data_IF_243677889998
#
_entry.id   IF_243677889998
#
_cell.length_a   1.000
_cell.length_b   1.000
_cell.length_c   1.000
_cell.angle_alpha   90.00
_cell.angle_beta   90.00
_cell.angle_gamma   90.00
#
_symmetry.space_group_name_H-M   'P 1'
#
loop_
_entity.id
_entity.type
_entity.pdbx_description
1 polymer ?
#
# COMPACT_ATOMS: atom_id res chain seq x y z
N UNK A 1 10.15 14.07 -1.68
CA UNK A 1 9.67 12.74 -3.05
C UNK A 1 10.97 12.97 -3.71
N UNK A 2 11.47 13.22 -4.32
CA UNK A 2 11.90 13.88 -5.56
C UNK A 2 13.68 13.87 -4.87
N UNK A 3 14.11 14.76 -3.54
CA UNK A 3 15.37 14.62 -3.45
C UNK A 3 15.73 13.54 -2.23
N UNK A 4 14.69 13.02 -1.27
CA UNK A 4 15.15 11.80 -0.53
C UNK A 4 14.92 10.47 -0.78
N UNK A 5 14.07 10.36 -2.03
CA UNK A 5 14.01 9.11 -2.29
C UNK A 5 14.15 8.93 -3.91
N UNK A 6 13.95 9.64 -4.95
CA UNK A 6 13.52 9.79 -6.24
C UNK A 6 15.09 9.76 -6.82
N UNK A 7 16.25 10.45 -6.36
CA UNK A 7 17.60 11.15 -6.84
C UNK A 7 18.51 9.82 -6.11
N UNK A 8 17.62 9.69 -4.49
CA UNK A 8 18.65 8.10 -4.07
C UNK A 8 18.63 6.71 -4.70
N UNK A 9 17.54 6.81 -5.09
CA UNK A 9 17.36 5.11 -6.18
C UNK A 9 17.84 5.76 -7.30
N UNK A 10 17.89 7.11 -7.93
CA UNK A 10 18.77 6.75 -9.51
C UNK A 10 20.09 6.66 -9.64
N UNK A 11 21.19 7.13 -8.30
CA UNK A 11 22.27 6.90 -8.18
C UNK A 11 22.81 5.69 -7.77
N UNK A 12 21.96 4.42 -7.61
CA UNK A 12 22.32 3.25 -7.45
C UNK A 12 21.46 2.55 -9.12
N UNK A 13 20.64 2.74 -9.76
CA UNK A 13 19.67 2.37 -10.84
C UNK A 13 20.83 2.12 -12.27
N UNK A 14 21.48 3.85 -12.29
CA UNK A 14 21.87 4.35 -13.21
C UNK A 14 23.58 3.41 -13.61
N UNK A 15 23.94 2.70 -12.41
CA UNK A 15 25.03 1.83 -12.38
C UNK A 15 24.53 0.59 -12.95
N UNK A 16 23.17 0.14 -13.62
CA UNK A 16 22.72 -1.11 -13.83
C UNK A 16 23.59 -1.32 -15.20
N UNK A 17 23.91 -2.77 -15.66
CA UNK A 17 24.51 -2.87 -16.88
C UNK A 17 23.76 -3.71 -17.77
N UNK A 18 23.62 -2.86 -19.06
CA UNK A 18 22.91 -2.98 -20.09
C UNK A 18 21.66 -1.86 -20.11
N UNK A 19 21.22 -1.02 -18.60
CA UNK A 19 20.27 0.33 -19.25
C UNK A 19 20.62 1.11 -20.46
N UNK A 20 19.41 1.36 -21.18
CA UNK A 20 19.68 2.16 -22.42
C UNK A 20 19.35 3.25 -21.88
N UNK A 21 18.06 3.48 -21.07
CA UNK A 21 17.27 5.43 -20.66
C UNK A 21 16.63 4.42 -19.60
N UNK A 22 16.82 5.90 -18.40
CA UNK A 22 15.94 6.52 -17.00
C UNK A 22 15.28 7.23 -17.49
N UNK A 23 14.12 7.03 -17.32
CA UNK A 23 12.85 8.44 -16.81
C UNK A 23 12.45 8.69 -15.68
N UNK A 24 12.75 9.59 -15.19
CA UNK A 24 12.28 9.57 -13.67
C UNK A 24 11.48 10.78 -13.26
N UNK A 25 9.76 9.99 -12.68
CA UNK A 25 8.75 11.37 -12.86
C UNK A 25 8.53 11.38 -10.87
N UNK A 26 8.66 13.04 -10.71
CA UNK A 26 7.82 12.51 -9.11
C UNK A 26 6.78 13.69 -9.12
N UNK A 27 5.84 13.60 -8.80
CA UNK A 27 4.49 13.84 -8.07
C UNK A 27 4.35 14.00 -6.85
N UNK A 28 3.18 14.84 -6.44
CA UNK A 28 2.60 14.87 -5.03
C UNK A 28 2.21 13.53 -4.33
N UNK A 29 3.49 13.43 -3.52
CA UNK A 29 3.47 11.97 -2.91
C UNK A 29 3.81 10.24 -3.59
N UNK A 30 4.12 10.35 -5.00
CA UNK A 30 4.57 9.52 -5.78
C UNK A 30 5.67 9.98 -6.91
N UNK A 31 6.39 8.52 -6.86
CA UNK A 31 7.54 8.73 -7.87
C UNK A 31 7.56 7.72 -8.80
N UNK A 32 7.97 7.74 -10.26
CA UNK A 32 7.80 6.43 -10.92
C UNK A 32 9.34 6.24 -11.83
N UNK A 33 10.45 5.52 -12.04
CA UNK A 33 11.37 5.29 -12.67
C UNK A 33 11.10 4.37 -13.18
N UNK A 34 11.07 4.87 -15.24
CA UNK A 34 11.54 3.68 -15.95
C UNK A 34 12.43 3.58 -16.29
N UNK A 35 13.03 2.46 -16.46
CA UNK A 35 14.22 1.85 -17.35
C UNK A 35 13.84 0.82 -18.36
N UNK A 36 14.34 0.95 -19.41
CA UNK A 36 14.56 0.65 -20.94
C UNK A 36 16.01 0.04 -21.17
N UNK A 37 15.76 -1.53 -21.40
CA UNK A 37 16.69 -2.10 -21.56
C UNK A 37 16.88 -2.39 -23.10
N UNK A 38 17.99 -3.19 -24.24
CA UNK A 38 17.94 -3.55 -25.22
C UNK A 38 16.94 -4.34 -25.37
N UNK A 39 16.57 -5.09 -27.04
CA UNK A 39 15.86 -5.91 -26.98
C UNK A 39 16.65 -7.18 -27.17
N UNK A 40 15.52 -8.14 -26.50
CA UNK A 40 16.46 -9.30 -26.52
C UNK A 40 17.34 -9.38 -24.46
N UNK A 41 17.26 -8.47 -24.14
CA UNK A 41 17.25 -8.51 -22.58
C UNK A 41 16.42 -9.51 -21.90
N UNK A 42 17.04 -10.24 -21.15
CA UNK A 42 16.05 -11.40 -20.52
C UNK A 42 15.29 -10.09 -19.44
N UNK A 43 14.17 -10.22 -18.95
CA UNK A 43 13.26 -9.47 -18.14
C UNK A 43 13.55 -10.15 -16.54
N UNK A 44 13.64 -11.34 -16.73
CA UNK A 44 13.91 -11.69 -15.40
C UNK A 44 15.43 -11.44 -14.40
N UNK A 45 16.25 -11.27 -15.29
CA UNK A 45 17.32 -11.24 -15.07
C UNK A 45 17.72 -9.25 -14.79
N UNK A 46 16.79 -8.71 -15.56
CA UNK A 46 16.80 -7.12 -15.46
C UNK A 46 15.91 -7.18 -13.88
N UNK A 47 14.88 -7.59 -13.82
CA UNK A 47 14.63 -7.68 -12.50
C UNK A 47 15.59 -7.70 -11.55
N UNK A 48 16.38 -8.97 -11.57
CA UNK A 48 16.63 -9.20 -10.35
C UNK A 48 17.70 -7.88 -10.19
N UNK A 49 18.35 -7.65 -11.54
CA UNK A 49 19.52 -6.63 -11.14
C UNK A 49 19.12 -5.15 -10.36
N UNK A 50 17.60 -5.06 -11.15
CA UNK A 50 17.30 -4.10 -10.37
C UNK A 50 16.87 -3.95 -9.08
N UNK A 51 16.53 -5.19 -8.48
CA UNK A 51 15.92 -5.05 -7.36
C UNK A 51 17.23 -5.49 -6.30
N UNK A 52 18.07 -5.98 -6.83
CA UNK A 52 20.22 -5.90 -6.42
C UNK A 52 20.22 -4.25 -6.04
N UNK A 53 20.15 -3.62 -7.33
CA UNK A 53 20.43 -2.33 -7.00
C UNK A 53 19.73 -1.24 -6.05
N UNK A 54 18.46 -1.55 -5.85
CA UNK A 54 17.54 -1.00 -5.10
C UNK A 54 17.57 -1.17 -3.57
N UNK A 55 18.28 -2.58 -3.24
CA UNK A 55 18.72 -3.16 -2.19
C UNK A 55 19.79 -2.80 -1.32
N UNK A 56 20.63 -1.80 -2.49
CA UNK A 56 21.43 -0.80 -1.44
C UNK A 56 21.72 0.70 -1.80
N UNK A 57 20.33 0.84 -1.35
CA UNK A 57 19.58 2.24 -1.27
C UNK A 57 20.03 2.08 0.45
N UNK A 58 20.36 3.12 0.91
CA UNK A 58 20.91 3.15 2.68
C UNK A 58 19.70 2.73 3.58
N UNK A 59 18.50 3.96 2.79
CA UNK A 59 17.42 3.77 3.56
C UNK A 59 16.43 5.10 2.46
N UNK A 60 15.00 4.93 3.47
CA UNK A 60 14.33 5.68 2.66
C UNK A 60 13.51 6.49 4.14
N UNK A 61 12.72 8.18 3.51
CA UNK A 61 11.90 8.17 4.75
C UNK A 61 11.05 7.25 5.79
N UNK A 62 10.70 7.22 6.72
CA UNK A 62 9.66 6.32 7.38
C UNK A 62 8.46 6.28 7.01
N UNK A 63 7.56 7.53 5.88
CA UNK A 63 6.71 7.70 5.68
C UNK A 63 6.41 6.98 3.88
N UNK A 64 7.59 6.30 3.56
CA UNK A 64 7.69 5.62 2.21
C UNK A 64 7.19 4.31 1.92
N UNK A 65 6.87 3.70 1.40
CA UNK A 65 6.77 2.21 1.08
C UNK A 65 7.83 2.01 0.34
N UNK A 66 8.36 0.61 0.09
CA UNK A 66 9.32 0.02 -0.06
C UNK A 66 8.70 -0.19 -2.08
N UNK A 67 9.37 0.69 -2.97
CA UNK A 67 9.40 0.57 -4.21
C UNK A 67 9.20 -0.90 -4.63
N UNK A 68 7.64 -0.69 -5.48
CA UNK A 68 7.13 -1.65 -6.23
C UNK A 68 8.06 -1.82 -7.77
N UNK A 69 8.54 -2.91 -7.49
CA UNK A 69 8.99 -3.09 -9.57
C UNK A 69 7.98 -3.84 -10.03
N UNK A 70 7.60 -4.01 -11.57
CA UNK A 70 6.72 -4.72 -12.32
C UNK A 70 7.80 -4.41 -13.59
N UNK A 71 7.76 -5.41 -14.42
CA UNK A 71 8.39 -5.76 -15.93
C UNK A 71 7.13 -4.63 -16.58
N UNK A 72 7.59 -4.00 -17.03
CA UNK A 72 6.61 -3.42 -18.19
C UNK A 72 7.23 -3.22 -19.91
N UNK A 73 6.38 -3.81 -20.84
CA UNK A 73 6.31 -4.11 -22.51
C UNK A 73 5.90 -3.38 -23.06
N UNK A 74 6.22 -2.43 -24.20
CA UNK A 74 5.25 -2.11 -25.19
C UNK A 74 3.84 -3.21 -25.39
N UNK A 75 3.77 -4.63 -24.90
CA UNK A 75 3.02 -5.72 -24.87
C UNK A 75 2.09 -5.44 -23.46
N UNK A 76 2.38 -5.05 -22.52
CA UNK A 76 1.95 -4.81 -20.97
C UNK A 76 0.70 -4.10 -20.87
N UNK A 77 0.26 -3.47 -22.15
CA UNK A 77 -0.79 -2.46 -22.15
C UNK A 77 -1.89 -2.96 -21.10
N UNK A 78 -2.49 -2.57 -20.02
CA UNK A 78 -3.47 -3.29 -19.88
C UNK A 78 -5.08 -3.48 -21.01
N UNK A 79 -5.49 -4.57 -20.96
CA UNK A 79 -5.98 -5.66 -22.21
C UNK A 79 -7.48 -6.18 -21.61
N UNK A 80 -7.49 -6.03 -19.91
CA UNK A 80 -8.89 -6.16 -19.90
C UNK A 80 -9.34 -5.00 -18.65
N UNK A 81 -10.44 -4.56 -18.85
CA UNK A 81 -10.79 -3.31 -18.21
C UNK A 81 -11.86 -3.60 -17.34
N UNK A 82 -12.01 -3.86 -16.27
CA UNK A 82 -13.50 -3.91 -15.24
C UNK A 82 -13.88 -2.37 -14.62
N UNK A 83 -14.90 -2.42 -13.88
CA UNK A 83 -15.40 -1.26 -13.22
C UNK A 83 -15.94 -1.81 -12.36
N UNK A 84 -16.47 -1.58 -11.01
CA UNK A 84 -16.98 -1.88 -9.59
C UNK A 84 -17.66 -0.67 -9.56
N UNK A 85 -18.98 -1.30 -9.28
CA UNK A 85 -19.73 0.01 -9.49
C UNK A 85 -21.24 -0.48 -8.38
N UNK A 86 -22.02 0.71 -7.52
CA UNK A 86 -23.07 0.16 -6.92
C UNK A 86 -23.94 -0.30 -7.60
N UNK A 87 -25.11 -1.76 -7.19
CA UNK A 87 -26.66 -1.61 -7.69
C UNK A 87 -26.89 -0.57 -7.53
N UNK A 88 -27.93 -0.29 -8.76
CA UNK A 88 -28.40 0.86 -9.18
C UNK A 88 -29.66 1.11 -7.98
N UNK A 89 -29.34 2.31 -7.18
CA UNK A 89 -30.70 2.62 -6.41
C UNK A 89 -29.98 2.09 -5.08
N UNK A 90 -28.70 1.53 -5.02
CA UNK A 90 -28.05 1.87 -3.44
C UNK A 90 -27.58 2.92 -3.06
N UNK A 91 -27.85 2.90 -1.78
CA UNK A 91 -26.68 4.34 -1.13
C UNK A 91 -25.37 3.50 -1.37
N UNK A 92 -24.38 2.73 -1.08
CA UNK A 92 -23.18 2.55 -1.37
C UNK A 92 -22.67 3.17 -2.37
N UNK A 93 -23.28 4.02 -2.97
CA UNK A 93 -22.77 5.02 -4.05
C UNK A 93 -22.07 6.16 -3.21
N UNK A 94 -22.23 6.23 -2.24
CA UNK A 94 -21.64 7.31 -1.34
C UNK A 94 -20.54 7.24 -0.31
N UNK A 95 -20.35 5.81 -0.35
CA UNK A 95 -19.38 4.86 0.13
C UNK A 95 -18.13 4.41 -0.86
N UNK A 96 -18.82 4.38 -2.15
CA UNK A 96 -18.28 3.53 -3.02
C UNK A 96 -16.41 3.90 -3.00
N UNK A 97 -16.15 5.14 -2.68
CA UNK A 97 -14.69 5.56 -2.61
C UNK A 97 -13.69 4.94 -1.73
N UNK A 98 -14.69 4.65 -0.58
CA UNK A 98 -14.67 4.20 0.82
C UNK A 98 -13.78 2.01 0.47
N UNK A 99 -14.54 1.93 -0.55
CA UNK A 99 -14.32 0.38 -1.01
C UNK A 99 -13.27 0.12 -1.87
N UNK A 100 -12.36 0.94 -1.51
CA UNK A 100 -10.74 0.59 -2.71
C UNK A 100 -10.42 -0.29 -1.87
N UNK A 101 -10.37 -0.70 -0.34
CA UNK A 101 -9.45 -1.83 -0.02
C UNK A 101 -9.94 -2.56 0.60
N UNK A 102 -11.29 -2.88 0.38
CA UNK A 102 -12.46 -4.23 0.39
C UNK A 102 -11.99 -4.78 -1.01
N UNK A 103 -11.60 -3.76 -2.23
CA UNK A 103 -11.35 -4.59 -3.55
C UNK A 103 -10.15 -5.23 -3.77
N UNK A 104 -9.12 -4.38 -3.31
CA UNK A 104 -7.86 -4.45 -2.84
C UNK A 104 -7.02 -5.23 -2.40
N UNK A 105 -7.85 -6.17 -1.14
CA UNK A 105 -8.18 -7.30 -0.44
C UNK A 105 -8.58 -8.48 -0.70
N UNK A 106 -10.00 -8.07 -1.35
CA UNK A 106 -10.72 -9.30 -1.55
C UNK A 106 -11.46 -9.63 -3.20
N UNK A 107 -10.79 -8.86 -4.25
CA UNK A 107 -10.71 -8.88 -5.59
C UNK A 107 -9.42 -8.96 -6.41
N UNK A 108 -8.35 -7.66 -6.35
CA UNK A 108 -6.93 -7.98 -6.88
C UNK A 108 -6.34 -9.18 -6.48
N UNK A 109 -6.37 -9.44 -5.60
CA UNK A 109 -5.85 -10.89 -5.20
C UNK A 109 -6.10 -12.27 -6.05
N UNK A 110 -7.29 -11.92 -6.00
CA UNK A 110 -8.18 -13.17 -6.75
C UNK A 110 -7.69 -13.41 -8.18
N UNK A 111 -7.90 -11.75 -9.18
CA UNK A 111 -7.53 -11.81 -10.06
C UNK A 111 -6.38 -11.79 -10.53
N UNK A 112 -5.10 -11.29 -9.87
CA UNK A 112 -3.51 -11.58 -10.16
C UNK A 112 -3.29 -13.03 -9.82
N UNK A 113 -4.03 -13.80 -9.53
CA UNK A 113 -3.54 -15.45 -9.47
C UNK A 113 -4.12 -15.78 -10.91
N UNK A 114 -4.50 -15.35 -11.77
CA UNK A 114 -4.77 -15.82 -12.89
C UNK A 114 -3.73 -16.09 -13.72
N UNK A 115 -3.23 -17.28 -14.10
CA UNK A 115 -1.89 -17.43 -14.91
C UNK A 115 -1.97 -16.41 -16.30
N UNK A 116 -0.58 -15.88 -16.41
CA UNK A 116 -0.40 -14.77 -17.50
C UNK A 116 -0.66 -13.78 -16.89
N UNK A 117 -1.76 -13.29 -15.78
CA UNK A 117 -1.61 -11.93 -15.60
C UNK A 117 -0.41 -11.46 -14.61
N UNK A 118 -0.23 -10.21 -14.77
CA UNK A 118 1.32 -9.95 -13.87
C UNK A 118 0.70 -8.77 -13.24
N UNK A 119 -0.51 -7.92 -13.22
CA UNK A 119 -0.97 -7.28 -12.45
C UNK A 119 -2.15 -6.80 -12.70
N UNK A 120 -2.92 -6.43 -11.79
CA UNK A 120 -4.19 -5.80 -11.87
C UNK A 120 -3.99 -4.60 -10.67
N UNK A 121 -4.14 -3.34 -11.47
CA UNK A 121 -4.06 -1.83 -10.77
C UNK A 121 -5.39 -1.29 -10.73
N UNK A 122 -5.73 -0.76 -9.27
CA UNK A 122 -7.28 -0.41 -8.75
C UNK A 122 -6.77 0.99 -9.32
N UNK A 123 -7.61 1.97 -9.55
CA UNK A 123 -7.97 3.11 -9.74
C UNK A 123 -9.37 3.86 -9.28
N UNK A 124 -9.50 4.98 -8.67
CA UNK A 124 -10.56 5.58 -7.41
C UNK A 124 -10.75 5.47 -6.08
N UNK A 125 -11.35 5.50 -5.70
CA UNK A 125 -11.49 5.29 -4.16
C UNK A 125 -10.05 6.16 -3.51
N UNK A 126 -10.52 5.80 -2.00
CA UNK A 126 -9.29 6.29 -0.76
C UNK A 126 -9.13 5.54 0.35
N UNK A 127 -7.55 5.32 0.03
CA UNK A 127 -7.01 4.01 0.98
C UNK A 127 -7.35 4.42 2.89
N UNK A 128 -8.17 3.11 3.67
CA UNK A 128 -8.08 3.77 4.89
C UNK A 128 -6.41 4.42 5.25
N UNK A 129 -7.06 5.54 6.62
CA UNK A 129 -5.75 5.98 7.06
C UNK A 129 -5.96 5.79 8.70
N UNK A 130 -5.60 5.62 9.65
CA UNK A 130 -5.60 6.07 10.86
C UNK A 130 -5.35 7.70 10.95
N UNK A 131 -6.07 8.73 11.23
CA UNK A 131 -5.98 9.84 11.61
C UNK A 131 -5.63 10.42 13.11
N UNK A 132 -4.65 10.59 13.46
CA UNK A 132 -4.21 11.27 15.44
C UNK A 132 -4.37 12.64 14.97
N UNK A 133 -5.45 13.31 15.32
CA UNK A 133 -5.83 14.91 15.44
C UNK A 133 -5.36 15.07 16.68
N UNK A 134 -4.16 15.77 16.79
CA UNK A 134 -3.63 16.82 18.03
C UNK A 134 -4.30 18.01 19.14
N UNK A 135 -4.76 17.55 20.34
CA UNK A 135 -5.42 18.84 20.98
C UNK A 135 -3.74 19.69 21.54
N UNK A 136 -3.60 20.78 20.87
CA UNK A 136 -2.04 21.12 21.56
C UNK A 136 -2.79 21.73 22.96
N UNK A 137 -3.94 22.52 23.53
CA UNK A 137 -3.99 23.11 24.98
C UNK A 137 -3.78 21.45 25.87
N UNK A 138 -4.61 20.45 25.19
CA UNK A 138 -4.50 18.84 26.45
C UNK A 138 -2.89 18.60 26.18
N UNK A 139 -1.82 18.69 25.09
CA UNK A 139 -0.70 18.52 24.87
C UNK A 139 0.26 19.46 25.84
N UNK A 140 -0.25 20.46 26.03
CA UNK A 140 0.60 21.54 26.58
C UNK A 140 0.34 20.99 28.16
N UNK A 141 -1.16 21.32 28.60
CA UNK A 141 -1.57 20.89 29.90
C UNK A 141 -0.69 19.67 30.82
N UNK A 142 -0.53 18.22 29.11
CA UNK A 142 0.21 17.29 30.01
C UNK A 142 1.77 17.50 30.03
N UNK A 143 1.98 18.25 29.20
CA UNK A 143 3.66 18.84 29.95
C UNK A 143 4.27 18.13 28.63
N UNK A 144 3.94 17.76 27.36
CA UNK A 144 4.35 16.83 26.38
C UNK A 144 4.65 17.28 25.04
N UNK A 145 5.45 17.79 24.42
CA UNK A 145 6.13 18.25 23.48
C UNK A 145 5.59 17.18 22.23
N UNK A 146 5.27 17.97 20.90
CA UNK A 146 4.98 17.26 19.65
C UNK A 146 6.04 15.98 19.63
N UNK A 147 7.20 16.58 19.33
CA UNK A 147 8.27 15.96 19.68
C UNK A 147 8.04 14.35 20.11
N UNK A 148 8.02 14.35 21.12
CA UNK A 148 7.67 13.04 22.21
C UNK A 148 6.30 12.14 21.79
N UNK A 149 5.33 13.18 21.34
CA UNK A 149 4.57 12.23 21.27
C UNK A 149 4.79 11.49 19.99
N UNK A 150 5.42 12.24 19.03
CA UNK A 150 5.89 11.22 17.79
C UNK A 150 6.76 10.52 18.21
N UNK A 151 7.59 10.98 19.03
CA UNK A 151 8.40 9.49 19.04
C UNK A 151 7.63 8.31 19.30
N UNK A 152 7.29 8.55 21.13
CA UNK A 152 6.38 7.23 21.29
C UNK A 152 5.27 6.63 20.45
N UNK A 153 4.66 7.66 19.38
CA UNK A 153 3.70 6.73 18.59
C UNK A 153 4.88 5.73 17.75
N UNK A 154 5.73 6.00 16.99
CA UNK A 154 6.75 5.41 15.92
C UNK A 154 7.27 4.27 17.36
N UNK A 155 7.97 4.33 18.28
CA UNK A 155 8.24 3.55 19.34
C UNK A 155 7.73 2.72 19.12
N UNK A 156 6.18 2.85 19.74
CA UNK A 156 5.01 1.70 19.88
C UNK A 156 4.46 0.84 18.44
N UNK A 157 4.89 1.63 17.54
CA UNK A 157 4.06 0.95 16.47
C UNK A 157 5.22 0.39 14.97
N UNK A 158 6.18 -0.05 16.43
CA UNK A 158 7.45 -0.86 15.61
C UNK A 158 7.41 -2.28 16.07
N UNK A 159 7.21 -3.67 15.28
CA UNK A 159 7.29 -4.73 15.81
C UNK A 159 8.85 -4.91 16.15
N UNK A 160 8.80 -5.19 17.82
CA UNK A 160 10.38 -5.57 18.17
C UNK A 160 10.26 -7.02 17.96
N UNK A 161 11.51 -7.44 17.89
CA UNK A 161 11.63 -8.85 18.43
C UNK A 161 12.26 -8.86 19.83
N UNK A 162 12.09 -9.24 20.88
CA UNK A 162 12.58 -9.30 21.93
C UNK A 162 13.46 -10.32 22.61
N UNK A 163 13.91 -10.97 21.51
CA UNK A 163 14.87 -11.84 20.94
C UNK A 163 14.72 -12.90 22.02
N UNK A 164 15.55 -13.82 21.58
CA UNK A 164 15.35 -15.61 22.08
C UNK A 164 15.63 -15.86 23.28
N UNK A 165 14.29 -16.24 24.40
CA UNK A 165 14.34 -16.59 25.63
C UNK A 165 15.11 -18.37 25.71
N UNK A 166 15.90 -18.59 26.00
CA UNK A 166 16.60 -19.90 26.50
C UNK A 166 15.85 -20.69 27.70
N UNK A 167 15.20 -21.70 27.82
CA UNK A 167 15.07 -22.21 29.15
C UNK A 167 15.54 -23.86 29.01
N UNK A 168 16.37 -23.83 29.31
CA UNK A 168 16.74 -25.80 29.54
C UNK A 168 17.21 -26.21 28.39
N UNK A 169 17.07 -27.18 27.30
CA UNK A 169 16.98 -27.88 26.09
C UNK A 169 16.44 -27.00 24.73
N UNK A 170 15.08 -25.61 25.64
CA UNK A 170 13.94 -25.48 24.44
C UNK A 170 14.52 -23.69 24.60
N UNK A 171 14.44 -23.52 22.85
CA UNK A 171 14.88 -21.46 23.19
C UNK A 171 13.04 -21.33 22.54
N UNK A 172 12.40 -20.27 23.20
CA UNK A 172 11.21 -19.71 22.80
C UNK A 172 12.18 -17.97 22.13
N UNK A 173 11.49 -17.74 20.73
CA UNK A 173 11.25 -17.13 20.42
C UNK A 173 10.53 -15.84 20.47
N UNK A 174 10.51 -14.72 21.09
CA UNK A 174 9.65 -13.74 21.70
C UNK A 174 9.48 -12.52 20.69
N UNK A 175 8.73 -12.50 20.28
CA UNK A 175 7.92 -11.26 19.73
C UNK A 175 6.87 -10.68 20.34
N UNK A 176 7.51 -9.52 20.35
CA UNK A 176 6.22 -8.73 21.19
C UNK A 176 5.33 -8.11 19.44
N UNK A 177 4.07 -8.01 19.61
CA UNK A 177 3.20 -7.57 18.63
C UNK A 177 2.91 -6.05 18.77
N UNK A 178 3.75 -4.79 18.10
CA UNK A 178 3.51 -3.77 18.49
C UNK A 178 2.59 -3.10 17.29
N UNK A 179 2.26 -3.84 16.14
CA UNK A 179 1.45 -3.37 15.06
C UNK A 179 0.17 -3.10 16.30
N UNK A 180 -0.38 -1.71 16.38
CA UNK A 180 -2.10 -1.13 16.13
C UNK A 180 -2.94 -1.58 15.37
N UNK A 181 -4.05 -2.66 15.95
CA UNK A 181 -4.88 -2.97 14.75
C UNK A 181 -6.63 -2.43 14.87
N UNK A 182 -6.32 -1.80 16.13
CA UNK A 182 -7.61 -1.17 16.28
C UNK A 182 -7.22 0.52 16.67
N UNK A 183 -8.73 1.55 16.56
CA UNK A 183 -8.27 2.56 17.29
C UNK A 183 -8.46 2.80 18.58
N UNK A 184 -8.88 1.77 19.54
CA UNK A 184 -8.76 1.91 20.84
C UNK A 184 -7.44 1.57 21.62
N UNK A 185 -6.74 0.58 20.78
CA UNK A 185 -5.30 0.32 21.12
C UNK A 185 -4.61 1.60 21.01
N UNK A 186 -4.86 2.51 19.88
CA UNK A 186 -4.20 3.61 19.45
C UNK A 186 -4.74 4.75 20.56
N UNK A 187 -5.49 4.51 20.89
CA UNK A 187 -6.39 5.70 22.02
C UNK A 187 -5.38 5.25 23.72
N UNK A 188 -5.47 4.04 23.96
CA UNK A 188 -4.95 3.47 24.59
C UNK A 188 -3.55 3.57 25.18
N UNK A 189 -3.15 3.90 24.26
CA UNK A 189 -1.27 4.69 24.20
C UNK A 189 -1.27 5.26 25.08
N UNK A 190 0.15 4.53 26.04
CA UNK A 190 0.65 5.86 27.01
C UNK A 190 1.75 6.34 26.28
N UNK A 191 1.37 7.70 26.24
CA UNK A 191 2.20 8.65 25.67
C UNK A 191 3.52 8.60 27.02
N UNK A 192 3.20 9.36 28.39
CA UNK A 192 3.99 9.50 29.45
C UNK A 192 3.44 8.88 30.62
N UNK A 193 4.41 8.77 31.14
CA UNK A 193 4.51 8.08 32.87
C UNK A 193 5.18 9.04 33.93
N UNK A 194 4.41 9.52 34.74
CA UNK A 194 4.90 10.21 35.49
C UNK A 194 4.43 9.50 37.03
N UNK A 195 5.19 9.27 37.68
CA UNK A 195 4.38 8.40 39.00
C UNK A 195 3.31 7.63 38.82
N UNK A 196 2.51 7.38 39.50
CA UNK A 196 1.31 7.29 39.39
C UNK A 196 0.29 7.73 38.47
N UNK A 197 0.57 9.36 37.51
CA UNK A 197 0.10 9.47 36.34
C UNK A 197 0.40 8.95 35.24
N UNK A 198 -0.51 8.70 34.28
CA UNK A 198 -0.42 7.43 33.15
C UNK A 198 -1.41 8.84 32.05
N UNK A 199 -0.52 9.21 30.84
CA UNK A 199 -1.07 9.95 30.31
C UNK A 199 -1.38 9.03 29.00
N UNK A 200 -2.56 8.94 28.01
CA UNK A 200 -2.61 8.20 26.95
C UNK A 200 -3.14 8.93 26.02
N UNK A 201 -3.21 8.48 24.48
CA UNK A 201 -3.11 9.06 23.37
C UNK A 201 -4.46 10.17 23.18
N UNK A 202 -5.22 9.22 24.04
CA UNK A 202 -7.05 9.59 24.02
C UNK A 202 -6.93 11.05 25.18
N UNK A 203 -6.11 10.69 25.60
CA UNK A 203 -6.36 12.25 26.43
C UNK A 203 -5.57 13.49 25.74
N UNK A 204 -4.96 13.12 25.07
CA UNK A 204 -4.30 14.37 24.21
C UNK A 204 -4.47 14.93 22.89
N UNK A 205 -5.35 13.83 22.07
CA UNK A 205 -5.48 13.65 20.68
C UNK A 205 -6.79 12.48 20.70
N UNK A 206 -7.22 12.87 19.30
CA UNK A 206 -8.59 12.28 18.79
C UNK A 206 -7.94 11.28 17.76
N UNK A 207 -8.29 10.40 17.62
CA UNK A 207 -8.30 9.16 17.07
C UNK A 207 -9.24 8.32 16.43
N UNK A 208 -9.21 8.64 14.94
CA UNK A 208 -9.96 8.21 13.89
C UNK A 208 -9.30 7.49 13.09
N UNK A 209 -10.27 6.09 12.74
CA UNK A 209 -10.12 5.61 11.33
C UNK A 209 -10.81 6.60 10.38
N UNK A 210 -10.45 6.90 9.45
CA UNK A 210 -10.39 8.09 8.34
C UNK A 210 -10.26 7.28 6.98
N UNK A 211 -10.32 8.07 5.24
CA UNK A 211 -9.52 7.36 4.49
C UNK A 211 -8.22 8.74 4.17
N UNK A 212 -7.67 8.57 3.61
CA UNK A 212 -6.97 9.34 2.61
C UNK A 212 -6.98 10.07 1.43
N UNK A 213 -6.60 11.32 1.70
CA UNK A 213 -7.22 12.41 0.69
C UNK A 213 -7.29 11.87 -0.58
N UNK A 214 -8.26 12.07 -0.91
CA UNK A 214 -8.80 11.57 -2.63
C UNK A 214 -7.83 11.65 -3.98
N UNK A 215 -6.78 11.01 -4.08
CA UNK A 215 -5.35 11.24 -4.89
C UNK A 215 -6.10 11.23 -6.63
N UNK A 216 -7.53 10.31 -6.47
CA UNK A 216 -7.98 10.19 -7.65
C UNK A 216 -9.76 9.87 -7.66
N UNK A 217 -10.42 9.99 -8.93
CA UNK A 217 -11.78 9.68 -8.54
C UNK A 217 -11.92 9.15 -10.11
N UNK A 218 -12.89 8.24 -9.85
CA UNK A 218 -13.21 7.73 -11.26
C UNK A 218 -14.39 7.76 -11.44
N UNK A 219 -15.61 8.25 -12.45
CA UNK A 219 -16.99 8.45 -12.14
C UNK A 219 -17.30 7.65 -13.52
N UNK A 220 -18.80 6.95 -13.81
CA UNK A 220 -19.60 6.66 -14.64
C UNK A 220 -20.64 7.30 -14.70
N UNK A 221 -21.21 7.71 -15.52
CA UNK A 221 -22.67 8.30 -15.46
C UNK A 221 -22.94 9.28 -14.33
N UNK A 222 -22.04 9.64 -13.94
CA UNK A 222 -22.19 10.98 -12.37
C UNK A 222 -22.33 10.14 -11.35
N UNK A 223 -22.05 8.79 -11.35
CA UNK A 223 -22.05 7.93 -10.06
C UNK A 223 -20.40 7.60 -10.16
N UNK A 224 -19.96 7.65 -8.49
CA UNK A 224 -18.29 6.76 -8.34
C UNK A 224 -18.09 5.77 -8.53
N UNK A 225 -16.99 5.10 -9.34
CA UNK A 225 -16.95 3.98 -9.51
C UNK A 225 -15.29 3.72 -8.81
N UNK A 226 -15.12 2.38 -8.84
CA UNK A 226 -13.48 2.10 -8.80
C UNK A 226 -13.09 0.78 -9.93
N UNK A 227 -12.08 1.46 -11.01
CA UNK A 227 -11.80 0.44 -12.01
C UNK A 227 -10.41 0.06 -11.74
N UNK A 228 -10.59 -1.60 -12.43
CA UNK A 228 -9.55 -2.56 -12.41
C UNK A 228 -8.87 -2.73 -13.85
N UNK A 229 -7.59 -2.72 -14.17
CA UNK A 229 -6.88 -2.85 -15.16
C UNK A 229 -5.95 -4.38 -15.23
N UNK A 230 -6.37 -4.89 -16.17
CA UNK A 230 -5.50 -6.25 -15.84
C UNK A 230 -3.95 -6.08 -16.90
N UNK A 231 -3.28 -6.31 -16.57
CA UNK A 231 -1.71 -6.49 -17.28
C UNK A 231 -1.42 -7.70 -17.28
N UNK A 232 -1.17 -8.00 -18.60
CA UNK A 232 -0.80 -9.30 -18.84
C UNK A 232 0.84 -9.09 -18.60
N UNK A 233 1.39 -10.63 -18.52
CA UNK A 233 2.98 -11.08 -18.47
C UNK A 233 3.22 -10.81 -19.58
N UNK A 234 4.62 -10.74 -20.02
CA UNK A 234 5.15 -10.60 -21.54
C UNK A 234 5.28 -12.06 -21.67
N UNK A 235 4.44 -12.47 -23.14
CA UNK A 235 4.46 -14.03 -23.78
C UNK A 235 3.59 -14.50 -23.32
N UNK A 236 2.46 -13.98 -22.40
CA UNK A 236 1.38 -14.27 -21.87
C UNK A 236 0.16 -14.44 -23.12
N UNK A 237 -0.71 -15.42 -23.60
CA UNK A 237 -1.69 -15.50 -24.09
C UNK A 237 -3.18 -14.59 -23.60
N UNK A 238 -3.39 -13.50 -24.14
CA UNK A 238 -4.77 -12.62 -23.87
C UNK A 238 -5.87 -13.84 -23.86
N UNK A 239 -6.28 -14.59 -24.76
CA UNK A 239 -7.55 -15.43 -25.05
C UNK A 239 -7.70 -16.29 -23.79
N UNK A 240 -6.43 -17.01 -24.03
CA UNK A 240 -6.28 -17.92 -22.20
C UNK A 240 -5.99 -17.00 -21.10
N UNK A 241 -5.94 -16.08 -20.87
CA UNK A 241 -6.24 -15.18 -19.61
C UNK A 241 -7.81 -15.01 -19.76
N UNK A 242 -8.27 -14.35 -20.92
CA UNK A 242 -10.03 -14.11 -20.64
C UNK A 242 -10.40 -15.28 -20.69
N UNK A 243 -10.04 -16.67 -20.85
CA UNK A 243 -11.08 -17.50 -20.46
C UNK A 243 -10.99 -18.04 -19.47
N UNK A 244 -9.76 -17.51 -18.85
CA UNK A 244 -9.55 -18.02 -16.92
C UNK A 244 -10.44 -16.95 -16.19
N UNK A 245 -10.44 -15.71 -16.63
CA UNK A 245 -10.48 -14.26 -16.13
C UNK A 245 -12.04 -14.14 -15.88
N UNK A 246 -13.11 -15.06 -17.05
CA UNK A 246 -14.08 -14.51 -17.15
C UNK A 246 -15.34 -15.29 -15.74
N UNK A 247 -15.21 -16.36 -16.13
CA UNK A 247 -15.72 -17.10 -14.80
C UNK A 247 -15.46 -16.72 -13.29
N UNK A 248 -14.23 -16.52 -13.26
CA UNK A 248 -13.69 -16.23 -12.10
C UNK A 248 -13.85 -14.57 -11.63
N UNK A 249 -14.45 -13.81 -12.35
CA UNK A 249 -15.63 -12.43 -12.37
C UNK A 249 -16.39 -12.98 -12.16
N UNK A 250 -17.11 -13.72 -12.24
CA UNK A 250 -18.87 -14.22 -12.17
C UNK A 250 -18.86 -14.74 -10.75
N UNK A 251 -17.89 -15.51 -10.42
CA UNK A 251 -17.78 -15.96 -8.64
C UNK A 251 -17.66 -14.87 -8.19
N UNK A 252 -16.46 -13.93 -8.00
CA UNK A 252 -15.93 -12.40 -7.71
C UNK A 252 -17.57 -11.51 -7.42
N UNK A 253 -18.08 -11.78 -8.64
CA UNK A 253 -19.83 -11.05 -8.72
C UNK A 253 -20.27 -11.54 -7.34
N UNK A 254 -20.99 -12.93 -7.56
CA UNK A 254 -21.51 -13.70 -6.44
C UNK A 254 -21.33 -13.51 -5.22
N UNK A 255 -19.75 -14.02 -4.93
CA UNK A 255 -19.35 -14.74 -3.66
C UNK A 255 -19.14 -13.17 -2.67
N UNK A 256 -18.59 -12.25 -3.42
CA UNK A 256 -17.93 -10.85 -2.92
C UNK A 256 -18.40 -9.80 -3.15
N UNK A 257 -18.87 -9.51 -3.98
CA UNK A 257 -19.24 -7.84 -4.53
C UNK A 257 -20.94 -8.05 -4.15
N UNK A 258 -21.88 -8.94 -4.81
CA UNK A 258 -23.49 -9.13 -4.23
C UNK A 258 -23.42 -8.46 -2.42
N UNK A 259 -22.80 -9.60 -1.83
CA UNK A 259 -22.91 -9.58 -0.40
C UNK A 259 -22.60 -7.82 0.13
N UNK A 260 -22.03 -6.96 -0.58
CA UNK A 260 -21.91 -5.37 -0.44
C UNK A 260 -22.62 -4.74 -1.36
N UNK A 261 -23.14 -5.28 -1.91
CA UNK A 261 -23.80 -4.34 -2.98
C UNK A 261 -23.41 -3.39 -4.03
N UNK A 262 -22.37 -4.61 -4.93
CA UNK A 262 -21.27 -3.97 -5.72
C UNK A 262 -21.37 -4.90 -7.14
#
# INVERSE_FOLDING_TARGET
VEKEILIQQEDYLRTLSGLQRMISTASMGEATIELDFPFGTDINEALIKVNNALTQVPSYPENVDEPRLYATSFSSNAFMFFRIQPVPGHPISLDMLRMRDFIDDNVRPRMERVVGVSQVAVVGGSDRQVQIRIDPNQLAAAGVTLGDLRQTIRQRNRDFSAGDLDSGKRRYLIRTVGRFETVEEFKSMIVVRRGDSIIRLGDVATVSLEHFELRSKAFLDGEPTINMFVRKEVGSNVMAIKKAMMPLVEEINQEVLAPVHL
#
